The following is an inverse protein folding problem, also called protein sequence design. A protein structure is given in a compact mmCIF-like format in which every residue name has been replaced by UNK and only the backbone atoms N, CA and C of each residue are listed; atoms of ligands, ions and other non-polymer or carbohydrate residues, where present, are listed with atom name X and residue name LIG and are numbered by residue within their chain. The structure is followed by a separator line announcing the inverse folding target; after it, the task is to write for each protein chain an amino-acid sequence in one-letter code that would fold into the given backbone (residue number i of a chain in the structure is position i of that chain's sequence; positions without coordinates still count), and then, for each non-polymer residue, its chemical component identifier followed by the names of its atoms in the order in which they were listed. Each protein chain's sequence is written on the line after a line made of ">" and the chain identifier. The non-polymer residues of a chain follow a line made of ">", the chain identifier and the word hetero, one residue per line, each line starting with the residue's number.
data_IF_478713297316
#
_entry.id   IF_478713297316
#
_cell.length_a   1.000
_cell.length_b   1.000
_cell.length_c   1.000
_cell.angle_alpha   90.00
_cell.angle_beta   90.00
_cell.angle_gamma   90.00
#
_symmetry.space_group_name_H-M   'P 1'
#
loop_
_entity.id
_entity.type
_entity.pdbx_description
1 polymer ?
#
# COMPACT_ATOMS: atom_id res chain seq x y z
N UNK A 1 0.31 -22.31 4.56
CA UNK A 1 -1.07 -23.09 4.31
C UNK A 1 -0.67 -23.78 3.02
N UNK A 2 -0.84 -24.77 2.57
CA UNK A 2 -0.69 -25.69 1.21
C UNK A 2 -1.85 -25.34 0.67
N UNK A 3 -1.77 -25.26 -0.71
CA UNK A 3 -3.23 -24.97 -1.73
C UNK A 3 -3.93 -26.44 -1.48
N UNK A 4 -3.75 -27.30 -0.46
CA UNK A 4 -4.17 -28.60 -0.45
C UNK A 4 -5.47 -28.30 0.73
N UNK A 5 -5.27 -27.55 1.70
CA UNK A 5 -6.25 -27.03 2.39
C UNK A 5 -7.51 -26.49 1.96
N UNK A 6 -7.20 -25.56 1.04
CA UNK A 6 -8.54 -25.11 0.79
C UNK A 6 -9.97 -25.21 -0.29
N UNK A 7 -10.85 -25.77 0.59
CA UNK A 7 -12.33 -26.15 0.33
C UNK A 7 -12.54 -25.95 -1.28
N UNK A 8 -12.73 -26.89 -1.24
CA UNK A 8 -13.31 -26.62 -3.34
C UNK A 8 -14.47 -25.72 -3.59
N UNK A 9 -14.25 -24.87 -4.31
CA UNK A 9 -15.19 -23.67 -4.51
C UNK A 9 -15.74 -23.36 -6.06
N UNK A 10 -16.45 -24.14 -6.64
CA UNK A 10 -17.18 -23.65 -7.76
C UNK A 10 -18.56 -23.25 -7.85
N UNK A 11 -18.76 -22.41 -9.21
CA UNK A 11 -20.30 -21.94 -9.42
C UNK A 11 -20.79 -21.90 -10.57
N UNK A 12 -21.67 -22.34 -11.19
CA UNK A 12 -22.38 -22.13 -12.78
C UNK A 12 -22.59 -20.72 -12.69
N UNK A 13 -21.93 -20.18 -13.61
CA UNK A 13 -22.12 -18.29 -14.59
C UNK A 13 -23.24 -18.67 -15.44
N UNK A 14 -23.05 -19.40 -16.52
CA UNK A 14 -23.33 -18.97 -17.44
C UNK A 14 -24.08 -20.36 -18.09
N UNK A 15 -25.51 -20.09 -18.12
CA UNK A 15 -26.37 -21.71 -17.95
C UNK A 15 -25.91 -23.06 -18.05
N UNK A 16 -25.34 -23.14 -16.79
CA UNK A 16 -24.41 -24.66 -16.58
C UNK A 16 -23.09 -24.92 -17.73
N UNK A 17 -23.09 -24.07 -18.78
CA UNK A 17 -21.88 -24.35 -19.10
C UNK A 17 -20.78 -23.48 -19.27
N UNK A 18 -20.83 -22.03 -18.27
CA UNK A 18 -19.62 -21.63 -17.90
C UNK A 18 -19.57 -21.44 -16.43
N UNK A 19 -18.57 -22.25 -16.01
CA UNK A 19 -18.31 -22.39 -14.20
C UNK A 19 -17.23 -20.95 -14.06
N UNK A 20 -17.34 -20.64 -12.96
CA UNK A 20 -15.74 -20.25 -11.85
C UNK A 20 -15.38 -21.25 -11.01
N UNK A 21 -14.06 -21.40 -10.53
CA UNK A 21 -13.76 -22.04 -9.58
C UNK A 21 -12.06 -21.73 -8.97
N UNK A 22 -11.91 -22.48 -7.98
CA UNK A 22 -10.85 -21.92 -7.30
C UNK A 22 -9.83 -23.25 -7.98
N UNK A 23 -8.31 -23.22 -7.47
CA UNK A 23 -7.22 -24.09 -7.70
C UNK A 23 -7.81 -26.15 -7.55
N UNK A 24 -8.48 -26.23 -6.16
CA UNK A 24 -8.98 -26.94 -5.54
C UNK A 24 -9.82 -27.43 -7.05
N UNK A 25 -10.75 -27.22 -7.08
CA UNK A 25 -11.86 -27.43 -8.11
C UNK A 25 -11.44 -27.44 -9.02
N UNK A 26 -10.32 -27.26 -10.10
CA UNK A 26 -10.07 -27.21 -11.14
C UNK A 26 -8.60 -28.66 -10.65
N UNK A 27 -8.12 -28.84 -9.78
CA UNK A 27 -7.44 -30.18 -9.56
C UNK A 27 -8.41 -31.54 -9.57
N UNK A 28 -9.42 -31.10 -8.88
CA UNK A 28 -10.41 -32.28 -8.83
C UNK A 28 -11.25 -33.13 -10.33
N UNK A 29 -10.97 -34.64 -9.88
CA UNK A 29 -11.56 -35.38 -11.23
C UNK A 29 -12.67 -35.09 -10.95
N UNK A 30 -13.07 -35.75 -9.51
CA UNK A 30 -14.28 -35.55 -9.50
C UNK A 30 -15.42 -34.78 -9.92
N UNK A 31 -14.92 -33.48 -9.48
CA UNK A 31 -16.06 -32.50 -10.04
C UNK A 31 -15.83 -32.48 -10.80
N UNK A 32 -14.78 -32.47 -11.71
CA UNK A 32 -14.52 -32.12 -13.46
C UNK A 32 -15.95 -33.60 -14.16
N UNK A 33 -15.82 -34.57 -13.74
CA UNK A 33 -16.91 -35.71 -14.05
C UNK A 33 -18.00 -35.33 -13.94
N UNK A 34 -18.16 -35.05 -13.01
CA UNK A 34 -19.83 -34.59 -11.89
C UNK A 34 -20.32 -33.91 -13.03
N UNK A 35 -19.40 -32.16 -12.98
CA UNK A 35 -20.13 -31.38 -14.15
C UNK A 35 -19.82 -31.72 -15.26
N UNK A 36 -19.30 -32.26 -15.96
CA UNK A 36 -19.04 -32.66 -17.09
C UNK A 36 -18.08 -31.54 -17.52
N UNK A 37 -17.17 -31.07 -17.26
CA UNK A 37 -16.14 -30.32 -17.39
C UNK A 37 -15.48 -30.78 -18.74
N UNK A 38 -15.53 -30.14 -19.84
CA UNK A 38 -14.70 -30.65 -21.05
C UNK A 38 -13.21 -29.56 -21.13
N UNK A 39 -13.64 -28.57 -20.63
CA UNK A 39 -12.41 -27.53 -21.11
C UNK A 39 -12.14 -26.88 -19.52
N UNK A 40 -11.01 -26.33 -19.74
CA UNK A 40 -10.05 -25.46 -18.47
C UNK A 40 -9.80 -24.10 -18.93
N UNK A 41 -10.27 -23.22 -18.28
CA UNK A 41 -9.36 -21.91 -19.08
C UNK A 41 -8.62 -21.51 -17.16
N UNK A 42 -7.29 -21.72 -16.94
CA UNK A 42 -6.39 -21.38 -16.00
C UNK A 42 -5.89 -20.11 -15.96
N UNK A 43 -6.38 -19.21 -15.14
CA UNK A 43 -6.23 -17.68 -14.78
C UNK A 43 -5.25 -17.09 -13.53
N UNK A 44 -3.85 -18.24 -13.61
CA UNK A 44 -2.77 -18.24 -12.17
C UNK A 44 -1.68 -19.17 -13.16
N UNK A 45 -0.89 -18.25 -12.48
CA UNK A 45 0.90 -18.85 -12.39
C UNK A 45 0.88 -20.21 -11.77
N UNK A 46 0.12 -20.66 -10.90
CA UNK A 46 0.53 -21.76 -10.08
C UNK A 46 -0.03 -23.49 -10.55
N UNK A 47 -0.51 -23.08 -11.88
CA UNK A 47 -1.05 -24.28 -12.26
C UNK A 47 -0.75 -24.26 -13.86
N UNK A 48 -0.67 -25.03 -15.00
CA UNK A 48 0.35 -25.16 -16.19
C UNK A 48 -0.53 -26.93 -16.72
N UNK A 49 -0.94 -26.62 -17.46
CA UNK A 49 -1.07 -27.64 -18.81
C UNK A 49 -0.84 -27.58 -20.01
N UNK A 50 -0.50 -28.98 -20.90
CA UNK A 50 0.22 -29.25 -22.09
C UNK A 50 -1.70 -29.46 -22.78
N UNK A 51 -2.37 -30.31 -22.37
CA UNK A 51 -3.92 -30.83 -22.47
C UNK A 51 -4.53 -29.59 -23.83
N UNK A 52 -4.79 -29.78 -24.85
CA UNK A 52 -5.53 -29.25 -25.94
C UNK A 52 -6.75 -28.30 -25.60
N UNK A 53 -7.46 -29.13 -24.64
CA UNK A 53 -8.93 -28.51 -23.74
C UNK A 53 -8.52 -27.22 -23.08
N UNK A 54 -7.04 -27.52 -22.82
CA UNK A 54 -6.66 -26.37 -21.41
C UNK A 54 -5.74 -25.47 -22.10
N UNK A 55 -6.42 -23.91 -21.57
CA UNK A 55 -5.53 -22.97 -21.99
C UNK A 55 -5.06 -21.83 -20.64
N UNK A 56 -3.75 -21.85 -20.65
CA UNK A 56 -3.11 -21.07 -19.00
C UNK A 56 -2.76 -19.88 -19.15
N UNK A 57 -3.28 -18.96 -18.96
CA UNK A 57 -3.20 -17.44 -18.79
C UNK A 57 -2.58 -17.43 -17.61
N UNK A 58 -1.14 -17.35 -17.71
CA UNK A 58 -0.01 -17.45 -16.42
C UNK A 58 0.18 -15.41 -15.88
N UNK A 59 -1.22 -15.11 -14.90
CA UNK A 59 -1.00 -14.09 -14.44
C UNK A 59 -1.14 -14.04 -12.82
N UNK A 60 -0.37 -13.39 -12.31
CA UNK A 60 -0.26 -13.02 -11.07
C UNK A 60 -1.70 -11.77 -10.62
N UNK A 61 -2.19 -12.06 -9.37
CA UNK A 61 -3.30 -11.17 -8.66
C UNK A 61 -2.80 -9.90 -8.13
N UNK A 62 -2.36 -9.54 -9.40
CA UNK A 62 -1.80 -7.63 -9.22
C UNK A 62 -2.55 -6.68 -9.85
N UNK A 63 -2.87 -5.81 -9.41
CA UNK A 63 -3.31 -4.70 -10.22
C UNK A 63 -2.57 -4.39 -11.21
N UNK A 64 -1.21 -4.60 -11.10
CA UNK A 64 -0.28 -3.80 -11.67
C UNK A 64 0.20 -5.05 -13.17
N UNK A 65 -0.54 -6.23 -12.74
CA UNK A 65 -0.35 -7.47 -13.98
C UNK A 65 -1.42 -6.56 -15.25
N UNK A 66 -0.51 -7.37 -16.17
CA UNK A 66 -1.48 -7.22 -18.17
C UNK A 66 -2.59 -8.35 -17.91
N UNK A 67 -3.49 -8.50 -17.79
CA UNK A 67 -4.24 -9.32 -18.05
C UNK A 67 -5.21 -9.02 -19.15
N UNK A 68 -5.65 -7.46 -19.55
CA UNK A 68 -6.30 -6.65 -20.68
C UNK A 68 -5.60 -7.68 -21.68
N UNK A 69 -4.99 -7.54 -22.34
CA UNK A 69 -3.86 -7.84 -23.58
C UNK A 69 -4.12 -9.55 -23.67
N UNK A 70 -4.42 -10.57 -22.57
CA UNK A 70 -5.24 -11.95 -22.55
C UNK A 70 -6.60 -11.86 -22.74
N UNK A 71 -7.34 -11.16 -22.56
CA UNK A 71 -8.49 -11.28 -22.53
C UNK A 71 -9.18 -11.90 -23.77
N UNK A 72 -8.81 -11.24 -25.19
CA UNK A 72 -9.74 -11.85 -26.05
C UNK A 72 -9.22 -13.30 -26.58
N UNK A 73 -8.16 -13.68 -25.92
CA UNK A 73 -7.89 -15.48 -25.96
C UNK A 73 -8.36 -16.40 -25.23
N UNK A 74 -8.65 -15.76 -24.21
CA UNK A 74 -9.73 -16.18 -22.87
C UNK A 74 -10.66 -15.74 -23.54
N UNK A 75 -11.53 -15.00 -23.92
CA UNK A 75 -12.68 -15.40 -24.69
C UNK A 75 -13.19 -15.93 -25.53
N UNK A 76 -12.11 -15.90 -26.40
CA UNK A 76 -12.38 -16.75 -28.13
C UNK A 76 -11.81 -18.29 -27.21
N UNK A 77 -11.52 -18.88 -26.37
CA UNK A 77 -11.35 -20.19 -25.86
C UNK A 77 -12.86 -20.27 -25.18
N UNK A 78 -13.29 -19.63 -24.33
CA UNK A 78 -14.28 -20.00 -23.94
C UNK A 78 -15.66 -20.44 -25.02
N UNK A 79 -15.62 -19.00 -25.97
CA UNK A 79 -16.59 -19.45 -27.00
C UNK A 79 -16.39 -20.56 -27.52
N UNK A 80 -15.40 -21.19 -28.06
CA UNK A 80 -15.13 -21.81 -29.09
C UNK A 80 -15.42 -23.23 -28.57
N UNK A 81 -15.63 -23.33 -27.07
CA UNK A 81 -15.50 -24.99 -26.13
C UNK A 81 -16.76 -24.60 -26.12
N UNK A 82 -17.75 -23.53 -25.83
CA UNK A 82 -19.18 -23.49 -26.20
C UNK A 82 -19.87 -24.01 -27.34
N UNK A 83 -19.60 -23.52 -28.41
CA UNK A 83 -19.75 -23.88 -29.71
C UNK A 83 -19.55 -25.15 -30.28
N UNK A 84 -18.92 -25.99 -29.36
CA UNK A 84 -18.80 -27.27 -29.65
C UNK A 84 -19.67 -28.32 -28.98
N UNK A 85 -20.16 -27.66 -27.78
CA UNK A 85 -21.43 -28.13 -27.03
C UNK A 85 -20.66 -28.73 -25.41
N UNK A 86 -19.73 -27.90 -25.76
CA UNK A 86 -18.47 -28.31 -24.20
C UNK A 86 -18.96 -27.57 -22.74
N UNK A 87 -18.59 -27.69 -22.04
CA UNK A 87 -18.44 -27.07 -20.33
C UNK A 87 -16.83 -26.42 -20.31
N UNK A 88 -16.86 -25.17 -19.71
CA UNK A 88 -15.75 -24.35 -19.56
C UNK A 88 -15.78 -24.09 -18.19
N UNK A 89 -14.17 -25.00 -17.12
CA UNK A 89 -14.61 -24.24 -16.00
C UNK A 89 -12.68 -23.05 -15.80
N UNK A 90 -13.76 -22.50 -15.85
CA UNK A 90 -12.63 -20.72 -15.77
C UNK A 90 -12.04 -20.91 -13.95
N UNK A 91 -10.68 -20.83 -13.71
CA UNK A 91 -10.53 -21.06 -12.24
C UNK A 91 -9.34 -19.73 -12.13
N UNK A 92 -9.00 -19.24 -11.23
CA UNK A 92 -7.42 -19.03 -10.51
C UNK A 92 -7.42 -19.83 -9.12
N UNK A 93 -6.38 -18.88 -8.63
CA UNK A 93 -5.93 -19.78 -7.25
C UNK A 93 -7.07 -19.63 -6.11
N UNK A 94 -7.90 -18.44 -6.13
CA UNK A 94 -9.00 -18.62 -5.27
C UNK A 94 -10.60 -18.77 -6.25
N UNK A 95 -10.21 -18.43 -7.02
CA UNK A 95 -12.03 -17.98 -7.84
C UNK A 95 -12.54 -16.96 -7.68
N UNK A 96 -12.11 -15.79 -7.13
CA UNK A 96 -11.99 -14.60 -6.32
C UNK A 96 -12.12 -13.12 -7.42
N UNK A 97 -10.70 -12.98 -8.01
CA UNK A 97 -10.33 -11.92 -8.64
C UNK A 97 -10.12 -12.62 -10.40
N UNK A 98 -8.89 -12.93 -10.72
CA UNK A 98 -8.43 -13.05 -11.86
C UNK A 98 -9.60 -13.90 -12.98
N UNK A 99 -9.96 -15.05 -12.30
CA UNK A 99 -10.89 -15.75 -13.12
C UNK A 99 -12.56 -15.01 -13.23
N UNK A 100 -13.13 -14.41 -12.64
CA UNK A 100 -14.53 -13.46 -12.82
C UNK A 100 -13.85 -12.31 -13.22
N UNK A 101 -12.48 -11.77 -13.55
CA UNK A 101 -12.51 -11.28 -14.48
C UNK A 101 -12.84 -11.57 -16.08
N UNK A 102 -12.05 -13.16 -16.67
CA UNK A 102 -12.03 -13.45 -17.58
C UNK A 102 -13.71 -13.55 -17.80
N UNK A 103 -14.44 -14.12 -16.90
CA UNK A 103 -15.90 -14.51 -17.37
C UNK A 103 -16.40 -12.91 -17.78
N UNK A 104 -16.34 -11.82 -17.05
CA UNK A 104 -16.64 -10.66 -16.87
C UNK A 104 -16.57 -9.99 -18.13
N UNK A 105 -15.16 -9.78 -18.94
CA UNK A 105 -14.76 -10.03 -19.74
C UNK A 105 -15.64 -10.77 -21.49
N UNK A 106 -15.78 -12.06 -21.03
CA UNK A 106 -16.14 -12.67 -22.08
C UNK A 106 -18.09 -12.16 -22.31
N UNK A 107 -18.30 -11.48 -21.01
CA UNK A 107 -20.11 -11.38 -21.08
C UNK A 107 -20.09 -10.05 -22.16
N UNK A 108 -19.41 -9.50 -21.58
CA UNK A 108 -19.31 -7.96 -22.22
C UNK A 108 -18.40 -7.84 -23.67
N UNK A 109 -17.76 -8.78 -24.15
CA UNK A 109 -17.68 -8.87 -25.56
C UNK A 109 -18.71 -9.53 -26.30
N UNK A 110 -19.44 -10.69 -25.97
CA UNK A 110 -20.52 -11.14 -26.53
C UNK A 110 -22.03 -10.51 -26.23
N UNK A 111 -22.54 -9.90 -24.84
CA UNK A 111 -23.19 -9.75 -24.59
C UNK A 111 -23.58 -8.14 -24.67
N UNK A 112 -22.58 -7.53 -24.76
CA UNK A 112 -21.98 -5.75 -25.01
C UNK A 112 -22.58 -4.98 -23.57
N UNK A 113 -22.37 -6.10 -22.64
CA UNK A 113 -22.54 -5.74 -20.96
C UNK A 113 -21.48 -4.67 -20.92
N UNK A 114 -21.62 -3.71 -20.26
CA UNK A 114 -21.21 -2.78 -19.56
C UNK A 114 -20.05 -3.74 -18.28
N UNK A 115 -18.79 -3.40 -18.08
CA UNK A 115 -18.14 -3.87 -16.96
C UNK A 115 -18.99 -3.64 -16.03
N UNK A 116 -19.77 -2.31 -14.95
CA UNK A 116 -20.02 -3.04 -14.25
C UNK A 116 -21.28 -3.84 -14.49
N UNK A 117 -22.24 -3.81 -15.09
CA UNK A 117 -23.13 -4.66 -15.38
C UNK A 117 -22.96 -5.72 -15.73
N UNK A 118 -21.72 -6.46 -16.02
CA UNK A 118 -20.87 -7.80 -16.20
C UNK A 118 -20.37 -8.07 -14.64
N UNK A 119 -19.46 -7.33 -13.70
CA UNK A 119 -19.29 -7.94 -12.55
C UNK A 119 -20.77 -7.39 -11.72
N UNK A 120 -21.41 -7.22 -12.01
CA UNK A 120 -22.87 -7.47 -11.14
C UNK A 120 -24.16 -9.04 -11.70
N UNK A 121 -23.81 -9.85 -13.25
CA UNK A 121 -24.01 -10.32 -13.48
C UNK A 121 -23.34 -11.70 -12.45
N UNK A 122 -21.95 -11.66 -12.62
CA UNK A 122 -21.57 -12.53 -11.96
C UNK A 122 -21.47 -12.68 -10.32
N UNK A 123 -21.26 -11.62 -9.84
CA UNK A 123 -21.52 -11.37 -8.44
C UNK A 123 -22.90 -11.96 -7.71
N UNK A 124 -24.06 -11.49 -8.70
CA UNK A 124 -25.28 -12.51 -7.85
C UNK A 124 -25.42 -13.73 -8.01
N UNK A 125 -24.07 -14.42 -8.98
CA UNK A 125 -24.35 -15.96 -9.47
C UNK A 125 -23.06 -16.85 -8.28
N UNK A 126 -22.34 -15.57 -7.84
CA UNK A 126 -21.30 -15.95 -6.84
C UNK A 126 -20.64 -14.72 -6.27
N UNK A 127 -21.55 -14.54 -5.29
CA UNK A 127 -21.47 -13.14 -4.38
C UNK A 127 -19.63 -13.17 -3.58
N UNK A 128 -18.86 -13.94 -3.76
CA UNK A 128 -17.65 -13.54 -3.26
C UNK A 128 -16.94 -12.86 -4.37
N UNK A 129 -17.18 -13.03 -5.14
CA UNK A 129 -16.11 -12.67 -6.74
C UNK A 129 -15.71 -10.46 -6.25
N UNK A 130 -14.37 -10.32 -6.23
CA UNK A 130 -14.03 -9.68 -5.67
C UNK A 130 -13.04 -9.02 -7.02
N UNK A 131 -12.42 -8.62 -8.54
CA UNK A 131 -12.08 -8.44 -8.68
C UNK A 131 -10.90 -7.27 -8.33
N UNK A 132 -9.40 -7.65 -7.89
CA UNK A 132 -8.68 -6.03 -7.85
C UNK A 132 -8.77 -5.27 -8.51
N UNK A 133 -8.39 -3.54 -7.92
CA UNK A 133 -8.86 -2.61 -8.49
C UNK A 133 -8.14 -2.41 -10.13
N UNK A 134 -6.95 -3.09 -10.35
CA UNK A 134 -6.23 -3.02 -11.88
C UNK A 134 -6.89 -3.73 -12.74
N UNK A 135 -7.74 -4.90 -12.31
CA UNK A 135 -8.41 -5.40 -13.37
C UNK A 135 -9.73 -4.96 -13.26
N UNK A 136 -10.45 -4.01 -12.32
CA UNK A 136 -11.56 -3.30 -12.68
C UNK A 136 -11.46 -2.56 -13.70
N UNK A 137 -10.16 -1.68 -13.77
CA UNK A 137 -9.47 -0.83 -14.56
C UNK A 137 -9.55 -1.41 -16.43
N UNK A 138 -8.95 -2.47 -16.11
CA UNK A 138 -8.73 -3.19 -17.13
C UNK A 138 -10.10 -4.04 -17.83
N UNK A 139 -10.93 -4.33 -17.61
CA UNK A 139 -12.26 -4.44 -17.92
C UNK A 139 -13.01 -2.68 -19.01
N UNK A 140 -13.20 -1.70 -17.55
CA UNK A 140 -12.98 -0.65 -18.42
C UNK A 140 -12.27 -0.28 -20.08
N UNK A 141 -11.19 0.13 -19.89
CA UNK A 141 -10.18 -0.52 -21.17
C UNK A 141 -10.49 -1.37 -22.01
N UNK A 142 -10.58 -2.47 -21.42
CA UNK A 142 -11.57 -3.77 -22.51
C UNK A 142 -12.59 -3.50 -23.61
N UNK A 143 -13.80 -2.10 -23.01
CA UNK A 143 -14.66 -2.17 -24.05
C UNK A 143 -14.23 -0.82 -24.73
N UNK A 144 -13.19 -0.04 -24.17
CA UNK A 144 -12.72 1.17 -24.79
C UNK A 144 -11.58 0.83 -26.16
N UNK A 145 -10.90 -0.17 -26.07
CA UNK A 145 -9.99 -1.16 -26.98
C UNK A 145 -11.02 -1.90 -27.67
N UNK A 146 -12.92 -2.00 -27.83
CA UNK A 146 -13.32 -2.83 -28.85
C UNK A 146 -13.56 -3.73 -28.35
N UNK A 147 -13.12 -4.55 -27.57
CA UNK A 147 -12.81 -5.97 -26.87
C UNK A 147 -10.88 -6.74 -27.88
N UNK A 148 -10.83 -5.93 -28.58
CA UNK A 148 -9.38 -6.02 -29.22
C UNK A 148 -8.36 -5.25 -28.78
N UNK A 149 -7.95 -4.74 -27.70
CA UNK A 149 -6.43 -4.94 -26.94
C UNK A 149 -5.12 -5.08 -28.18
N UNK A 150 -4.65 -4.67 -28.41
CA UNK A 150 -3.22 -5.10 -28.99
C UNK A 150 -1.97 -4.02 -28.90
N UNK A 151 -0.83 -4.30 -29.36
CA UNK A 151 0.15 -3.66 -29.01
C UNK A 151 -0.32 -2.51 -30.06
N UNK A 152 -1.17 -2.19 -31.28
CA UNK A 152 -1.11 -1.05 -32.42
C UNK A 152 -2.37 -0.27 -31.66
N UNK A 153 -3.46 -0.91 -30.79
CA UNK A 153 -4.12 -0.47 -30.34
C UNK A 153 -4.50 1.18 -28.96
N UNK A 154 -4.75 2.21 -30.02
CA UNK A 154 -4.34 3.61 -29.44
C UNK A 154 -4.72 3.58 -27.44
N UNK A 155 -6.46 2.92 -27.81
CA UNK A 155 -6.42 2.92 -26.26
C UNK A 155 -5.82 1.71 -25.43
N UNK A 156 -5.57 0.92 -25.95
CA UNK A 156 -4.48 -0.11 -24.98
C UNK A 156 -3.11 0.57 -24.50
N UNK A 157 -2.20 1.00 -25.82
CA UNK A 157 -1.49 1.94 -25.68
C UNK A 157 -1.27 2.74 -24.21
N UNK A 158 -2.14 3.40 -24.53
CA UNK A 158 -2.63 4.82 -23.20
C UNK A 158 -3.14 4.67 -22.08
N UNK A 159 -3.83 2.90 -21.72
CA UNK A 159 -4.11 2.30 -20.44
C UNK A 159 -2.60 1.60 -20.50
N UNK A 160 -1.75 1.51 -20.99
CA UNK A 160 -0.82 0.92 -20.73
C UNK A 160 0.59 2.06 -20.38
N UNK A 161 0.35 3.16 -20.94
CA UNK A 161 1.29 4.35 -20.28
C UNK A 161 0.73 4.77 -18.93
N UNK A 162 -0.43 5.07 -18.73
CA UNK A 162 -1.29 5.56 -17.59
C UNK A 162 -0.87 4.17 -16.25
N UNK A 163 -0.75 3.13 -17.12
CA UNK A 163 -0.29 1.69 -15.99
C UNK A 163 1.06 2.03 -15.39
N UNK A 164 1.62 2.18 -16.64
CA UNK A 164 3.40 2.44 -16.28
C UNK A 164 3.91 3.46 -15.11
N UNK A 165 3.30 4.81 -15.87
CA UNK A 165 3.32 6.03 -14.58
C UNK A 165 2.60 5.54 -13.30
N UNK A 166 1.43 4.64 -12.70
CA UNK A 166 1.13 4.19 -11.79
C UNK A 166 1.52 3.96 -11.16
N UNK A 167 2.43 2.64 -11.68
CA UNK A 167 3.23 1.82 -11.21
C UNK A 167 4.65 2.15 -10.40
N UNK A 168 5.35 3.05 -11.17
CA UNK A 168 6.18 4.15 -11.19
C UNK A 168 5.66 4.64 -9.95
N UNK A 169 5.08 5.77 -9.76
CA UNK A 169 4.81 6.32 -8.78
C UNK A 169 4.28 5.35 -7.03
N UNK A 170 3.80 4.25 -7.68
CA UNK A 170 4.09 3.15 -6.43
C UNK A 170 5.02 2.79 -6.05
N UNK A 171 6.11 2.46 -6.89
CA UNK A 171 7.30 2.05 -6.15
C UNK A 171 7.75 2.94 -5.70
N UNK A 172 7.79 4.31 -6.22
CA UNK A 172 8.46 5.29 -5.33
C UNK A 172 7.91 5.61 -4.37
N UNK A 173 6.80 5.38 -3.70
CA UNK A 173 6.42 5.36 -2.87
C UNK A 173 6.53 4.66 -1.87
N UNK A 174 7.29 3.15 -2.14
CA UNK A 174 7.46 2.17 -1.45
C UNK A 174 9.13 2.86 -1.44
N UNK A 175 9.72 3.05 -1.72
CA UNK A 175 11.10 3.21 -2.04
C UNK A 175 11.50 4.64 -1.27
N UNK A 176 10.26 5.48 -1.18
CA UNK A 176 10.23 6.50 -0.13
C UNK A 176 9.85 6.45 1.23
N UNK A 177 9.54 5.48 1.71
CA UNK A 177 9.09 4.84 2.98
C UNK A 177 10.01 4.27 3.79
N UNK A 178 10.36 5.20 4.61
CA UNK A 178 11.73 5.07 5.57
C UNK A 178 11.59 4.43 6.69
N UNK A 179 12.36 3.37 6.72
CA UNK A 179 12.56 2.77 8.45
C UNK A 179 13.11 3.68 9.05
N UNK A 180 12.64 3.72 10.22
CA UNK A 180 13.41 4.70 11.03
C UNK A 180 13.70 3.97 11.88
N UNK A 181 12.73 2.87 12.61
CA UNK A 181 13.17 1.74 13.40
C UNK A 181 12.42 0.59 12.60
N UNK A 182 13.67 -0.46 12.38
CA UNK A 182 13.21 -1.26 11.25
C UNK A 182 12.14 -2.18 12.14
N UNK A 183 10.66 -2.90 11.07
CA UNK A 183 10.18 -3.60 11.78
C UNK A 183 9.22 -3.00 12.65
N UNK A 184 9.15 -1.72 13.09
CA UNK A 184 8.05 -0.96 13.95
C UNK A 184 8.10 0.27 13.78
N UNK A 185 9.02 1.53 13.11
CA UNK A 185 8.61 2.59 13.02
C UNK A 185 8.59 3.38 11.50
N UNK A 186 8.29 3.25 10.63
CA UNK A 186 8.21 3.51 9.24
C UNK A 186 7.91 5.58 8.89
N UNK A 187 8.54 6.25 8.24
CA UNK A 187 8.46 7.53 7.72
C UNK A 187 8.13 7.72 6.10
N UNK A 188 7.15 8.41 5.98
CA UNK A 188 7.15 8.41 4.15
C UNK A 188 6.26 10.00 4.42
N UNK A 189 6.44 10.72 2.79
CA UNK A 189 6.63 11.86 2.74
C UNK A 189 5.18 12.13 1.73
N UNK A 190 4.91 11.14 1.41
CA UNK A 190 3.67 10.88 0.36
C UNK A 190 2.50 10.11 0.52
N UNK A 191 2.06 10.02 0.46
CA UNK A 191 0.64 9.04 0.67
C UNK A 191 -0.92 8.86 -0.53
N UNK A 192 -1.19 8.02 -0.82
CA UNK A 192 -2.30 8.00 -1.78
C UNK A 192 -3.05 8.63 -1.67
N UNK A 193 -3.96 9.49 -2.64
CA UNK A 193 -5.42 9.84 -2.22
C UNK A 193 -6.56 9.08 -2.22
N UNK A 194 -6.32 7.76 -2.88
CA UNK A 194 -7.14 7.30 -3.27
C UNK A 194 -6.81 6.51 -1.98
N UNK A 195 -8.45 6.24 -0.97
CA UNK A 195 -8.86 5.18 0.15
C UNK A 195 -8.03 3.50 -0.12
N UNK A 196 -8.30 3.19 -1.96
CA UNK A 196 -8.40 1.80 -1.63
C UNK A 196 -6.84 1.52 -2.18
N UNK A 197 -6.05 2.60 -2.90
CA UNK A 197 -4.28 2.67 -3.68
C UNK A 197 -4.20 2.93 -1.95
N UNK A 198 -4.46 3.39 -1.16
CA UNK A 198 -3.77 3.85 0.46
C UNK A 198 -3.91 2.63 1.21
N UNK A 199 -4.82 1.63 1.16
CA UNK A 199 -4.84 0.76 1.59
C UNK A 199 -3.96 -0.54 1.15
N UNK A 200 -4.27 -0.84 -0.14
CA UNK A 200 -3.46 -1.75 -0.93
C UNK A 200 -2.07 -1.49 0.21
N UNK A 201 -1.34 -0.23 -0.36
CA UNK A 201 -0.11 0.17 -0.08
C UNK A 201 0.29 -0.16 1.13
N UNK A 202 -0.75 0.24 2.39
CA UNK A 202 -0.59 -0.15 4.05
C UNK A 202 -0.20 -1.70 3.90
N UNK A 203 -1.42 -2.61 3.10
CA UNK A 203 -1.10 -4.07 3.53
C UNK A 203 0.27 -4.37 3.04
N UNK A 204 0.41 -3.84 1.86
CA UNK A 204 2.14 -4.55 1.20
C UNK A 204 2.94 -4.52 1.95
N UNK A 205 3.12 -2.93 2.91
CA UNK A 205 4.26 -2.50 3.54
C UNK A 205 4.06 -2.95 4.80
N UNK A 206 2.91 -4.21 5.05
CA UNK A 206 2.70 -4.91 6.51
C UNK A 206 2.22 -3.56 7.63
N UNK A 207 1.85 -2.20 7.21
CA UNK A 207 1.50 -1.84 8.34
C UNK A 207 0.71 -2.19 9.41
N UNK A 208 0.55 -1.33 10.40
CA UNK A 208 -1.14 -2.22 10.85
C UNK A 208 -2.02 -0.76 11.72
N UNK A 209 -0.79 -0.02 12.12
CA UNK A 209 -1.09 2.24 12.34
C UNK A 209 -0.60 2.65 11.48
N UNK A 210 -1.60 3.94 11.10
CA UNK A 210 -1.22 5.20 10.33
C UNK A 210 -1.25 6.39 11.10
N UNK A 211 -0.24 6.85 11.10
CA UNK A 211 -0.55 8.36 11.69
C UNK A 211 -0.32 9.53 10.65
N UNK A 212 -1.28 10.04 10.70
CA UNK A 212 -1.28 11.09 9.73
C UNK A 212 -1.30 12.65 9.76
N UNK A 213 -0.92 13.15 9.71
CA UNK A 213 0.24 14.43 9.94
C UNK A 213 -0.75 15.15 8.70
N UNK A 214 -1.67 16.25 9.09
CA UNK A 214 -1.93 17.16 7.89
C UNK A 214 -2.25 18.26 7.93
N UNK A 215 -2.51 18.96 6.87
CA UNK A 215 -3.45 20.45 7.03
C UNK A 215 -4.99 20.60 7.67
N UNK A 216 -5.90 20.98 7.84
CA UNK A 216 -7.38 21.28 7.91
C UNK A 216 -8.31 21.16 6.59
N UNK A 217 -7.43 21.29 5.59
CA UNK A 217 -7.82 21.63 4.25
C UNK A 217 -7.74 20.25 3.50
N UNK A 218 -7.33 19.15 4.03
CA UNK A 218 -7.20 18.40 3.19
C UNK A 218 -7.83 16.78 4.06
N UNK A 219 -8.94 16.10 3.33
CA UNK A 219 -9.82 15.11 3.62
C UNK A 219 -8.93 14.18 4.30
N UNK A 220 -9.71 13.42 5.40
CA UNK A 220 -9.18 12.30 6.14
C UNK A 220 -9.22 10.97 5.52
N UNK A 221 -8.31 10.62 5.15
CA UNK A 221 -8.85 9.32 3.82
C UNK A 221 -8.92 8.45 5.50
N UNK A 222 -10.53 7.27 4.52
CA UNK A 222 -11.20 6.34 5.38
C UNK A 222 -10.70 5.20 4.99
N UNK A 223 -9.77 4.62 6.27
CA UNK A 223 -8.84 3.61 6.56
C UNK A 223 -9.51 2.93 7.15
N UNK A 224 -10.72 1.69 7.25
CA UNK A 224 -11.65 0.27 7.85
C UNK A 224 -10.47 -0.28 8.86
N UNK A 225 -9.71 -0.60 7.75
CA UNK A 225 -9.10 -2.23 7.87
C UNK A 225 -7.32 -1.63 8.92
N UNK A 226 -7.43 -0.35 9.13
CA UNK A 226 -6.30 0.24 9.99
C UNK A 226 -6.44 0.95 11.08
N UNK A 227 -5.95 0.87 12.42
CA UNK A 227 -5.76 1.97 13.75
C UNK A 227 -5.05 2.83 13.00
N UNK A 228 -6.15 4.18 12.42
CA UNK A 228 -5.59 5.64 12.36
C UNK A 228 -5.73 6.45 13.05
N UNK A 229 -4.66 7.44 13.04
CA UNK A 229 -4.89 8.29 13.87
C UNK A 229 -4.63 9.78 13.25
N UNK A 230 -5.58 10.78 13.13
CA UNK A 230 -5.34 12.24 12.06
C UNK A 230 -4.99 13.08 12.90
N UNK A 231 -3.79 13.60 12.86
CA UNK A 231 -3.98 15.19 13.56
C UNK A 231 -3.82 15.73 12.35
N UNK A 232 -4.65 16.75 12.88
CA UNK A 232 -5.09 18.13 11.66
C UNK A 232 -4.15 19.43 12.21
N UNK A 233 -3.44 20.01 11.63
CA UNK A 233 -2.51 20.76 11.91
C UNK A 233 -2.98 22.35 10.97
N UNK A 234 -3.27 23.35 11.64
CA UNK A 234 -3.61 24.51 10.80
C UNK A 234 -2.77 25.00 10.52
N UNK A 235 -2.89 25.64 9.15
CA UNK A 235 -1.86 26.24 8.58
C UNK A 235 -0.63 27.87 9.28
N UNK A 236 -2.00 28.10 9.99
CA UNK A 236 -1.79 29.20 10.51
C UNK A 236 -1.24 29.16 12.29
N UNK A 237 -1.33 28.06 12.83
CA UNK A 237 -0.91 28.14 14.15
C UNK A 237 0.03 27.31 14.70
N UNK A 238 1.19 28.66 14.93
CA UNK A 238 2.89 27.77 14.95
C UNK A 238 3.05 26.51 16.08
N UNK A 239 2.06 26.72 17.48
CA UNK A 239 1.90 25.64 18.41
C UNK A 239 1.07 24.91 18.00
N UNK A 240 0.33 24.34 17.19
CA UNK A 240 -0.29 23.84 16.96
C UNK A 240 0.35 22.18 16.73
N UNK A 241 1.63 21.60 16.19
CA UNK A 241 2.02 20.92 15.89
C UNK A 241 2.62 20.29 17.68
N UNK A 242 3.43 21.43 18.58
CA UNK A 242 4.18 21.06 19.68
C UNK A 242 2.24 20.43 20.76
N UNK A 243 1.29 21.37 20.43
CA UNK A 243 0.33 20.23 21.34
C UNK A 243 -0.37 18.83 21.22
N UNK A 244 -0.03 18.77 20.02
CA UNK A 244 -0.24 17.40 19.60
C UNK A 244 0.83 16.20 19.72
N UNK A 245 2.37 16.62 20.13
CA UNK A 245 3.00 16.27 20.41
C UNK A 245 3.03 14.48 21.14
N UNK A 246 2.33 14.89 22.23
CA UNK A 246 1.87 14.26 23.27
C UNK A 246 0.69 13.05 22.55
N UNK A 247 -0.10 13.08 21.94
CA UNK A 247 -1.06 12.48 20.94
C UNK A 247 -0.12 11.36 20.65
N UNK A 248 0.88 12.50 19.43
CA UNK A 248 1.35 11.73 18.31
C UNK A 248 2.27 10.31 19.14
N UNK A 249 3.16 10.68 20.47
CA UNK A 249 4.05 9.48 20.84
C UNK A 249 3.50 8.39 21.17
N UNK A 250 2.51 9.14 22.19
CA UNK A 250 1.33 7.87 22.99
C UNK A 250 0.47 7.17 22.15
N UNK A 251 0.45 7.74 20.55
CA UNK A 251 -0.31 6.48 19.58
C UNK A 251 1.34 5.49 18.91
N UNK A 252 2.12 6.08 18.59
CA UNK A 252 2.92 5.49 18.35
C UNK A 252 3.57 4.41 19.49
N UNK A 253 3.97 4.92 20.48
CA UNK A 253 4.21 4.26 21.59
C UNK A 253 3.45 3.30 21.89
N UNK A 254 2.10 3.17 21.70
CA UNK A 254 1.21 2.12 22.27
C UNK A 254 0.86 1.10 21.04
N UNK A 255 1.22 1.37 19.75
CA UNK A 255 1.31 0.47 18.60
C UNK A 255 2.42 -0.63 18.86
N UNK A 256 3.82 0.29 18.70
CA UNK A 256 4.75 -0.64 18.50
C UNK A 256 5.13 -1.50 20.17
N UNK A 257 4.48 -0.85 21.64
CA UNK A 257 4.50 -1.93 22.41
C UNK A 257 3.44 -3.07 22.04
N UNK A 258 2.29 -3.16 21.50
CA UNK A 258 1.19 -3.80 21.49
C UNK A 258 1.48 -4.97 19.61
N UNK A 259 3.23 -4.68 19.60
CA UNK A 259 3.64 -4.83 18.27
C UNK A 259 3.35 -5.15 17.00
N UNK A 260 2.48 -3.73 16.93
CA UNK A 260 2.25 -3.14 15.63
C UNK A 260 3.41 -2.38 14.99
N UNK A 261 3.35 -2.42 13.66
CA UNK A 261 3.99 -1.30 12.85
C UNK A 261 3.60 -0.28 12.24
N UNK A 262 3.93 0.42 12.22
CA UNK A 262 3.57 2.42 12.71
C UNK A 262 4.39 3.08 10.96
N UNK A 263 3.05 3.56 10.46
CA UNK A 263 3.31 4.30 9.13
C UNK A 263 3.25 5.82 10.04
N UNK A 264 3.92 6.54 10.24
CA UNK A 264 4.46 7.99 10.23
C UNK A 264 4.12 8.85 8.57
N UNK A 265 3.36 9.44 8.44
CA UNK A 265 3.07 10.12 6.62
C UNK A 265 2.99 11.50 7.50
N UNK A 266 3.90 12.56 6.46
CA UNK A 266 3.34 13.68 6.26
C UNK A 266 3.48 14.44 5.10
N UNK A 267 3.00 15.28 4.81
CA UNK A 267 3.48 15.90 3.11
C UNK A 267 4.77 17.11 3.59
N UNK A 268 4.83 17.61 4.48
CA UNK A 268 5.81 18.18 4.82
C UNK A 268 6.88 17.56 5.96
N UNK A 269 7.61 17.04 5.07
CA UNK A 269 8.83 15.88 6.05
C UNK A 269 9.35 16.73 7.57
N UNK A 270 9.77 18.26 7.53
CA UNK A 270 9.95 18.72 8.98
C UNK A 270 8.61 18.27 10.14
N UNK A 271 7.86 18.34 9.67
CA UNK A 271 6.47 18.07 10.76
C UNK A 271 6.73 16.69 11.54
N UNK A 272 7.20 15.29 10.31
CA UNK A 272 7.08 13.95 10.40
C UNK A 272 8.69 14.13 10.96
N UNK A 273 9.27 14.57 10.80
CA UNK A 273 10.62 14.27 11.42
C UNK A 273 10.61 14.93 13.06
N UNK A 274 9.88 15.87 13.44
CA UNK A 274 9.40 16.05 14.73
C UNK A 274 8.84 15.78 15.55
N UNK A 275 7.68 14.73 14.87
CA UNK A 275 7.13 13.53 15.84
C UNK A 275 7.97 12.71 15.64
N UNK A 276 8.90 12.09 15.15
CA UNK A 276 9.31 11.35 15.31
C UNK A 276 10.43 11.17 16.52
N UNK A 277 11.19 12.62 16.11
CA UNK A 277 12.37 12.52 16.99
C UNK A 277 11.74 13.25 18.45
N UNK A 278 10.55 13.59 18.93
CA UNK A 278 9.65 14.07 20.26
C UNK A 278 9.25 12.45 20.42
N UNK A 279 8.98 11.60 19.63
CA UNK A 279 9.05 10.15 20.52
C UNK A 279 10.08 9.72 21.04
N UNK A 280 11.15 9.83 20.28
CA UNK A 280 12.49 9.22 21.06
C UNK A 280 12.90 9.95 21.87
N UNK A 281 12.48 11.14 22.00
CA UNK A 281 12.72 11.91 23.31
C UNK A 281 11.78 11.98 24.25
N UNK A 282 10.68 11.38 24.01
CA UNK A 282 9.64 10.93 25.03
C UNK A 282 10.45 9.56 25.84
N UNK A 283 10.25 8.86 25.09
CA UNK A 283 10.66 7.08 25.31
C UNK A 283 11.91 6.57 25.57
N UNK A 284 13.18 7.59 25.48
CA UNK A 284 14.46 7.67 25.88
C UNK A 284 14.91 8.90 26.30
N UNK A 285 14.42 9.21 26.47
CA UNK A 285 14.64 10.68 27.45
C UNK A 285 16.40 11.38 26.85
N UNK A 286 16.44 11.34 25.62
CA UNK A 286 17.43 11.70 24.89
C UNK A 286 17.29 13.43 24.51
N UNK A 287 18.25 14.09 24.36
CA UNK A 287 18.11 15.79 23.93
C UNK A 287 17.84 15.54 22.00
N UNK A 288 17.20 16.76 21.62
CA UNK A 288 16.79 16.77 20.40
C UNK A 288 18.10 16.36 19.62
N UNK A 289 19.26 17.29 19.80
CA UNK A 289 20.32 16.24 18.71
C UNK A 289 20.48 14.71 19.21
N UNK A 290 20.80 14.27 20.15
CA UNK A 290 20.51 12.65 20.03
C UNK A 290 19.73 11.90 19.52
N UNK A 291 18.26 12.33 19.46
CA UNK A 291 17.24 12.58 18.88
C UNK A 291 17.43 12.09 17.13
N UNK A 292 17.99 13.24 16.92
CA UNK A 292 18.26 13.88 15.56
C UNK A 292 18.59 12.79 14.68
N UNK A 293 20.25 12.16 15.83
CA UNK A 293 21.47 11.27 15.01
C UNK A 293 20.26 9.62 15.02
N UNK A 294 19.61 9.52 15.42
CA UNK A 294 18.53 8.07 15.46
C UNK A 294 18.10 8.10 14.07
N UNK A 295 17.35 9.34 13.75
CA UNK A 295 16.77 9.98 12.71
C UNK A 295 18.18 9.92 11.52
N UNK A 296 18.64 10.35 11.84
CA UNK A 296 20.07 10.59 10.83
C UNK A 296 20.94 9.24 9.56
N UNK A 297 20.49 7.95 10.77
CA UNK A 297 20.33 6.84 10.44
C UNK A 297 19.56 6.32 8.95
N UNK A 298 18.59 6.99 9.31
CA UNK A 298 17.12 6.86 8.12
C UNK A 298 17.00 7.76 7.20
N UNK A 299 17.31 8.64 7.49
CA UNK A 299 17.53 10.16 6.68
C UNK A 299 18.16 10.93 6.55
N UNK A 300 19.87 10.27 6.26
CA UNK A 300 20.96 10.99 6.34
C UNK A 300 20.93 12.95 5.19
N UNK A 301 20.28 12.74 4.21
CA UNK A 301 19.77 14.01 3.24
C UNK A 301 19.60 15.10 4.37
N UNK A 302 18.65 14.70 5.37
CA UNK A 302 17.74 15.46 5.83
C UNK A 302 18.65 16.38 6.73
N UNK A 303 17.75 17.85 6.31
CA UNK A 303 19.22 19.09 7.14
C UNK A 303 17.78 19.81 8.27
N UNK A 304 18.25 19.94 9.68
CA UNK A 304 17.10 20.47 10.27
C UNK A 304 17.27 22.01 10.27
N UNK A 305 16.08 22.72 10.81
CA UNK A 305 16.16 23.81 10.76
C UNK A 305 16.46 24.15 12.14
N UNK A 306 16.58 25.80 12.46
CA UNK A 306 16.18 26.58 13.60
C UNK A 306 15.04 26.03 14.07
N UNK A 307 13.84 26.08 13.69
CA UNK A 307 12.34 25.78 13.79
C UNK A 307 11.58 24.73 14.50
N UNK A 308 13.08 23.29 13.41
CA UNK A 308 12.89 22.20 14.04
C UNK A 308 13.59 21.72 15.44
N UNK A 309 14.72 22.26 15.99
CA UNK A 309 15.11 22.54 17.12
C UNK A 309 14.21 23.04 18.02
N UNK A 310 13.87 24.22 17.65
CA UNK A 310 12.78 25.13 18.99
C UNK A 310 11.43 24.47 18.94
N UNK A 311 11.08 23.46 18.53
CA UNK A 311 9.86 22.84 18.51
C UNK A 311 10.42 21.59 19.73
N UNK A 312 11.40 20.62 19.40
CA UNK A 312 12.04 19.77 20.61
C UNK A 312 12.52 20.73 21.84
N UNK A 313 12.75 21.61 21.80
CA UNK A 313 13.36 22.15 22.71
C UNK A 313 12.27 23.10 23.84
N UNK A 314 10.83 23.47 23.12
CA UNK A 314 9.99 23.32 24.22
C UNK A 314 9.37 22.19 24.25
N UNK A 315 9.31 21.36 23.62
CA UNK A 315 8.84 20.22 23.88
C UNK A 315 9.17 19.40 25.25
N UNK A 316 10.48 19.50 25.03
CA UNK A 316 11.18 19.17 26.98
C UNK A 316 11.33 19.85 27.74
N UNK A 317 11.21 21.44 27.01
CA UNK A 317 10.90 22.42 28.01
C UNK A 317 9.68 22.27 29.07
N UNK A 318 8.74 21.67 28.43
CA UNK A 318 7.38 21.57 28.95
C UNK A 318 6.97 20.39 29.70
N UNK A 319 8.30 19.52 29.79
CA UNK A 319 7.98 18.14 30.39
C UNK A 319 7.07 16.99 29.45
N UNK A 320 7.51 17.50 28.36
CA UNK A 320 6.69 16.23 27.24
C UNK A 320 4.73 16.50 27.55
N UNK A 321 4.43 17.74 28.03
CA UNK A 321 3.01 17.82 28.58
C UNK A 321 2.56 19.39 28.10
N UNK A 322 2.75 20.03 26.80
CA UNK A 322 2.68 21.10 26.34
C UNK A 322 1.39 21.40 26.54
N UNK A 323 1.22 22.74 26.73
CA UNK A 323 -0.41 23.07 26.85
C UNK A 323 -0.51 24.14 26.71
N UNK A 324 -1.20 25.05 26.28
CA UNK A 324 -1.97 26.31 25.90
C UNK A 324 -1.53 27.19 26.91
N UNK A 325 -1.62 26.85 28.14
CA UNK A 325 -1.49 28.17 29.10
C UNK A 325 0.28 28.01 29.23
N UNK A 326 0.97 26.84 28.97
CA UNK A 326 2.33 27.09 29.92
C UNK A 326 2.69 28.18 29.16
N UNK A 327 3.82 29.08 30.51
CA UNK A 327 4.35 30.28 29.57
C UNK A 327 5.32 30.34 28.79
N UNK A 328 6.19 28.99 28.31
CA UNK A 328 6.84 29.00 27.13
C UNK A 328 5.94 28.73 25.74
N UNK A 329 5.37 27.84 26.01
CA UNK A 329 4.07 28.08 24.29
C UNK A 329 3.19 29.37 24.32
N UNK A 330 2.77 29.97 25.49
CA UNK A 330 2.19 31.66 25.33
C UNK A 330 3.83 32.92 25.24
N UNK A 331 4.92 32.03 25.34
CA UNK A 331 5.90 33.06 25.00
C UNK A 331 6.06 33.11 23.31
N UNK A 332 6.19 31.92 22.78
CA UNK A 332 6.46 31.60 21.00
C UNK A 332 5.54 31.96 20.25
N UNK A 333 3.86 31.99 20.57
CA UNK A 333 2.92 32.55 20.42
C UNK A 333 2.71 33.92 19.77
N UNK A 334 3.25 34.71 21.37
CA UNK A 334 3.71 36.03 21.39
C UNK A 334 4.83 36.65 20.69
N UNK A 335 6.21 35.68 20.24
CA UNK A 335 6.93 36.26 19.93
C UNK A 335 7.15 36.32 18.25
N UNK A 336 6.31 36.76 17.67
CA UNK A 336 5.75 36.59 16.32
C UNK A 336 5.66 38.19 16.20
N UNK A 337 5.54 38.71 16.61
CA UNK A 337 5.49 40.43 16.50
C UNK A 337 6.35 41.51 17.49
N UNK A 338 7.07 42.06 16.88
CA UNK A 338 8.43 42.85 17.83
C UNK A 338 9.81 42.06 17.58
N UNK A 339 10.79 42.30 16.62
CA UNK A 339 12.07 42.26 16.68
C UNK A 339 12.77 43.54 17.22
N UNK A 340 12.74 43.69 18.73
CA UNK A 340 13.82 44.91 18.77
C UNK A 340 14.72 44.21 19.55
N UNK A 341 16.01 44.56 19.22
CA UNK A 341 17.38 44.01 19.81
C UNK A 341 16.89 44.77 21.30
N UNK A 342 17.71 44.58 22.15
CA UNK A 342 19.38 44.48 22.87
C UNK A 342 20.13 43.33 23.87
N UNK A 343 20.92 43.30 23.01
CA UNK A 343 21.97 43.24 23.83
C UNK A 343 22.81 42.31 24.66
N UNK A 344 23.94 41.56 24.71
CA UNK A 344 24.99 40.75 25.21
C UNK A 344 25.21 41.17 27.00
N UNK A 345 25.46 39.77 27.60
CA UNK A 345 26.57 39.94 28.81
C UNK A 345 26.20 40.01 30.19
N UNK A 346 25.72 39.14 30.88
CA UNK A 346 26.82 38.63 32.03
C UNK A 346 26.56 37.20 32.32
N UNK A 347 27.90 36.35 33.04
CA UNK A 347 28.10 35.05 33.31
C UNK A 347 27.64 34.92 35.08
N UNK A 348 27.07 34.00 35.64
CA UNK A 348 27.16 33.65 36.87
C UNK A 348 27.21 32.11 37.07
N UNK A 349 27.85 30.97 36.83
CA UNK A 349 28.83 30.49 37.57
C UNK A 349 27.41 29.60 38.54
N UNK A 350 28.12 28.16 39.12
CA UNK A 350 27.93 26.72 39.76
C UNK A 350 26.33 26.49 40.42
N UNK A 351 25.78 25.69 40.75
CA UNK A 351 26.95 24.37 41.89
C UNK A 351 26.13 22.81 41.04
N UNK A 352 26.59 22.44 41.48
CA UNK A 352 26.61 20.64 41.49
C UNK A 352 25.33 20.15 42.40
N UNK A 353 24.49 19.52 41.68
CA UNK A 353 24.17 17.86 42.56
C UNK A 353 24.11 17.04 41.68
N UNK A 354 24.95 16.13 41.47
CA UNK A 354 24.57 14.33 40.94
C UNK A 354 23.49 13.77 42.12
N UNK A 355 22.85 13.11 41.52
CA UNK A 355 21.98 11.94 42.25
C UNK A 355 21.81 10.99 41.13
N UNK A 356 23.05 10.03 41.32
CA UNK A 356 22.42 8.67 40.33
C UNK A 356 21.59 7.81 40.91
N UNK A 357 20.87 7.35 39.71
CA UNK A 357 20.00 6.18 39.87
C UNK A 357 20.15 5.42 38.60
N UNK A 358 20.60 4.00 39.08
CA UNK A 358 20.91 2.87 38.26
C UNK A 358 20.08 1.76 38.47
N UNK A 359 19.93 0.89 37.40
CA UNK A 359 19.42 -0.14 37.03
C UNK A 359 17.66 0.11 36.27
N UNK A 360 17.69 -1.00 35.11
CA UNK A 360 17.93 -2.45 35.24
C UNK A 360 18.10 -2.17 33.11
N UNK A 361 19.07 -3.32 32.84
CA UNK A 361 18.98 -3.55 31.57
C UNK A 361 18.01 -5.17 31.54
N UNK A 362 16.33 -4.71 31.05
CA UNK A 362 16.53 -6.31 30.36
C UNK A 362 16.17 -6.30 29.17
N UNK A 363 17.29 -7.27 28.85
CA UNK A 363 17.38 -8.35 27.00
C UNK A 363 15.79 -8.95 26.72
N UNK A 364 15.62 -8.36 25.95
CA UNK A 364 14.48 -9.70 25.75
C UNK A 364 14.60 -10.07 24.00
N UNK A 365 15.13 -11.07 23.87
CA UNK A 365 15.10 -12.10 22.63
C UNK A 365 13.72 -12.62 22.44
N UNK A 366 13.04 -12.53 21.60
CA UNK A 366 12.39 -13.65 21.15
C UNK A 366 11.94 -13.43 19.72
N UNK A 367 12.52 -14.63 18.59
CA UNK A 367 12.60 -14.08 17.15
C UNK A 367 10.80 -14.56 16.80
N UNK A 368 10.24 -13.87 15.95
CA UNK A 368 9.55 -13.83 15.15
C UNK A 368 9.83 -13.82 13.62
N UNK A 369 10.24 -14.70 13.05
CA UNK A 369 10.49 -15.00 11.16
C UNK A 369 9.65 -13.84 10.60
N UNK A 370 10.26 -12.16 10.33
CA UNK A 370 9.70 -11.44 9.68
C UNK A 370 8.92 -11.30 8.12
N UNK A 371 7.76 -11.45 7.79
CA UNK A 371 7.57 -11.83 6.26
C UNK A 371 8.85 -10.26 5.52
N UNK A 372 10.02 -10.31 5.15
CA UNK A 372 10.63 -9.41 4.92
C UNK A 372 10.23 -9.41 2.96
N UNK A 373 10.07 -8.10 3.16
CA UNK A 373 9.78 -7.96 1.90
C UNK A 373 10.59 -7.93 0.56
N UNK A 374 10.83 -8.93 -0.05
CA UNK A 374 12.15 -9.34 -1.00
C UNK A 374 12.12 -7.55 -1.69
N UNK A 375 12.95 -6.58 -1.29
CA UNK A 375 13.77 -5.60 -1.86
C UNK A 375 13.93 -6.42 -3.47
N UNK A 376 15.18 -7.78 -3.60
CA UNK A 376 15.50 -8.05 -4.53
C UNK A 376 14.95 -8.64 -5.77
N UNK A 377 13.52 -9.01 -4.90
CA UNK A 377 12.56 -9.31 -6.12
C UNK A 377 11.73 -8.15 -6.60
N UNK A 378 11.80 -6.93 -6.07
CA UNK A 378 11.35 -5.73 -6.67
C UNK A 378 11.81 -4.79 -7.19
N UNK A 379 13.71 -5.20 -6.77
CA UNK A 379 14.88 -4.60 -7.92
C UNK A 379 14.82 -5.73 -8.86
N UNK A 380 13.81 -7.29 -8.94
CA UNK A 380 14.19 -7.24 -10.55
C UNK A 380 12.58 -7.23 -11.13
N UNK A 381 11.44 -6.90 -10.43
CA UNK A 381 10.03 -6.37 -11.14
C UNK A 381 10.86 -4.99 -12.03
N UNK A 382 11.31 -3.92 -11.48
CA UNK A 382 12.11 -2.62 -11.68
C UNK A 382 13.02 -3.12 -12.70
N UNK A 383 13.83 -4.26 -13.19
CA UNK A 383 14.87 -4.27 -13.85
C UNK A 383 13.61 -5.00 -15.45
N UNK A 384 12.67 -5.41 -14.68
CA UNK A 384 11.61 -5.95 -16.25
C UNK A 384 11.24 -4.78 -16.98
N UNK A 385 10.50 -3.91 -15.96
CA UNK A 385 9.47 -3.04 -16.42
C UNK A 385 10.91 -1.69 -17.09
N UNK A 386 12.45 -1.91 -16.68
CA UNK A 386 13.01 -1.21 -17.37
C UNK A 386 13.78 -1.96 -18.50
N UNK A 387 13.85 -3.36 -18.93
CA UNK A 387 14.11 -4.31 -19.61
C UNK A 387 13.58 -3.95 -21.53
N UNK A 388 12.32 -3.69 -20.78
CA UNK A 388 11.13 -3.71 -22.04
C UNK A 388 10.89 -2.12 -22.84
N UNK A 389 12.20 -1.30 -22.09
CA UNK A 389 12.49 -0.05 -22.93
C UNK A 389 13.53 -0.31 -23.74
N UNK A 390 14.27 -1.46 -23.84
CA UNK A 390 15.27 -1.46 -24.95
C UNK A 390 14.77 -2.17 -26.06
N UNK A 391 14.00 -3.07 -26.05
CA UNK A 391 13.59 -4.12 -27.38
C UNK A 391 12.82 -3.59 -28.23
N UNK A 392 12.04 -2.16 -28.01
CA UNK A 392 11.40 -1.66 -28.90
C UNK A 392 12.14 -0.56 -29.98
N UNK A 393 13.24 -0.57 -29.94
CA UNK A 393 14.26 0.44 -30.21
C UNK A 393 15.01 -0.32 -31.57
N UNK A 394 15.32 -1.33 -31.76
CA UNK A 394 16.57 -2.06 -32.17
C UNK A 394 16.08 -2.75 -33.76
N UNK A 395 14.50 -2.73 -34.21
CA UNK A 395 14.99 -2.82 -35.21
C UNK A 395 14.05 -1.83 -36.45
N UNK A 396 15.08 -1.10 -36.90
CA UNK A 396 15.02 -0.27 -38.08
C UNK A 396 16.40 0.30 -38.10
N UNK A 397 17.09 -0.78 -39.03
CA UNK A 397 17.77 -0.64 -39.87
C UNK A 397 18.31 -1.04 -41.17
#
# INVERSE_FOLDING_TARGET
>A
MTWSDVPISIDPIIADNVYIGNLAAALSTDVRKRLGITHILSVCTEYSSTDHNHLTIPVQDSEYEDLLIHLPRGCGFIQNALDQGGKVLVHCAMGVSRSPTVVCAYLMSTQRLSAHAAIQYVRKRRPKIHPNYGFMKQLIAFGECRYKPSCTNSEYIAWKRRQKREVSKYLDLIADTVPVIPDQLYLSSDFPGDPDAAESLLLDLGMTHVLSISSAQLPKPDLPLFNHCFIDIPNNGREALLLELPTACKFIGDAITNGGQVLVQCRVELRACIVVCAYFMFTRHVSPRQALKLLESALPLYNPTDNFYRHLDLFAACKYVPTPNNPFVQAWISGGTQAGKPSSKKKSTTTTRRDTLLLATTTMTLAREPKVFDFAALSEVLARFQSTSTSVGAART
#
